data_IF_640359743887
#
_entry.id   IF_640359743887
#
_cell.length_a   1.000
_cell.length_b   1.000
_cell.length_c   1.000
_cell.angle_alpha   90.00
_cell.angle_beta   90.00
_cell.angle_gamma   90.00
#
_symmetry.space_group_name_H-M   'P 1'
#
loop_
_entity.id
_entity.type
_entity.pdbx_description
1 polymer ?
#
# COMPACT_ATOMS: atom_id res chain seq x y z
N UNK A 1 17.74 -25.18 -16.24
CA UNK A 1 19.01 -24.20 -16.86
C UNK A 1 18.25 -23.73 -18.06
N UNK A 2 17.16 -23.22 -18.12
CA UNK A 2 16.57 -22.25 -19.06
C UNK A 2 16.33 -20.97 -18.87
N UNK A 3 16.83 -20.88 -17.66
CA UNK A 3 16.33 -18.96 -17.48
C UNK A 3 17.80 -18.19 -17.89
N UNK A 4 18.54 -18.39 -18.53
CA UNK A 4 19.88 -17.53 -18.55
C UNK A 4 20.27 -17.41 -20.38
N UNK A 5 19.27 -18.11 -21.14
CA UNK A 5 19.33 -18.27 -22.55
C UNK A 5 18.72 -16.77 -23.16
N UNK A 6 17.58 -16.43 -22.16
CA UNK A 6 16.85 -15.04 -22.59
C UNK A 6 17.49 -13.99 -22.95
N UNK A 7 18.86 -13.36 -21.79
CA UNK A 7 19.49 -12.03 -21.81
C UNK A 7 20.57 -12.44 -23.04
N UNK A 8 21.13 -13.09 -23.58
CA UNK A 8 21.31 -13.13 -24.93
C UNK A 8 21.05 -13.58 -25.66
N UNK A 9 19.65 -13.65 -26.13
CA UNK A 9 18.90 -13.66 -27.21
C UNK A 9 18.69 -11.77 -27.40
N UNK A 10 18.59 -11.06 -26.07
CA UNK A 10 17.83 -9.81 -26.44
C UNK A 10 19.26 -8.87 -26.79
N UNK A 11 20.93 -9.34 -26.14
CA UNK A 11 22.02 -8.96 -26.44
C UNK A 11 22.82 -9.10 -27.85
N UNK A 12 22.06 -9.98 -28.35
CA UNK A 12 22.51 -10.33 -29.72
C UNK A 12 21.94 -9.81 -30.99
N UNK A 13 20.25 -9.24 -30.33
CA UNK A 13 19.79 -8.99 -31.23
C UNK A 13 19.64 -7.54 -31.38
N UNK A 14 20.33 -6.93 -30.51
CA UNK A 14 20.40 -5.42 -30.44
C UNK A 14 21.57 -4.96 -31.79
N UNK A 15 22.57 -6.16 -32.07
CA UNK A 15 23.41 -6.01 -33.71
C UNK A 15 22.86 -5.66 -34.60
N UNK A 16 21.55 -6.01 -34.76
CA UNK A 16 20.56 -6.30 -35.97
C UNK A 16 19.42 -5.04 -36.05
N UNK A 17 19.84 -3.57 -35.87
CA UNK A 17 19.01 -2.28 -35.95
C UNK A 17 17.54 -2.68 -35.91
N UNK A 18 16.62 -3.38 -34.94
CA UNK A 18 15.31 -3.81 -35.18
C UNK A 18 14.99 -2.71 -33.64
N UNK A 19 14.33 -1.62 -34.16
CA UNK A 19 13.56 -0.46 -33.39
C UNK A 19 12.38 -1.09 -32.51
N UNK A 20 11.95 -2.28 -32.93
CA UNK A 20 11.04 -2.51 -32.59
C UNK A 20 11.24 -3.74 -30.78
N UNK A 21 12.55 -4.32 -30.95
CA UNK A 21 12.93 -4.87 -29.75
C UNK A 21 13.04 -3.90 -28.80
N UNK A 22 13.64 -2.89 -29.08
CA UNK A 22 14.09 -1.61 -28.09
C UNK A 22 13.12 -1.34 -27.19
N UNK A 23 11.82 -1.15 -27.89
CA UNK A 23 10.30 -1.06 -27.35
C UNK A 23 9.87 -1.96 -26.13
N UNK A 24 9.77 -3.13 -26.90
CA UNK A 24 9.31 -4.40 -26.14
C UNK A 24 10.27 -4.78 -24.95
N UNK A 25 11.52 -4.36 -25.17
CA UNK A 25 12.64 -4.83 -23.87
C UNK A 25 11.85 -3.63 -22.75
N UNK A 26 11.90 -2.18 -23.14
CA UNK A 26 11.50 -0.82 -22.33
C UNK A 26 10.43 -1.47 -21.77
N UNK A 27 9.12 -2.18 -22.27
CA UNK A 27 7.88 -2.19 -21.66
C UNK A 27 8.26 -3.64 -21.15
N UNK A 28 8.78 -4.62 -20.78
CA UNK A 28 8.87 -5.72 -20.49
C UNK A 28 9.95 -5.37 -19.01
N UNK A 29 10.92 -4.22 -19.22
CA UNK A 29 11.59 -3.85 -17.83
C UNK A 29 10.60 -3.13 -17.15
N UNK A 30 9.97 -2.01 -17.99
CA UNK A 30 8.77 -1.86 -17.38
C UNK A 30 8.04 -2.49 -16.65
N UNK A 31 7.50 -3.39 -16.82
CA UNK A 31 6.13 -4.22 -16.00
C UNK A 31 7.00 -5.36 -15.23
N UNK A 32 8.79 -5.93 -15.16
CA UNK A 32 9.21 -6.64 -14.66
C UNK A 32 10.10 -5.30 -12.94
N UNK A 33 9.88 -4.13 -13.26
CA UNK A 33 9.85 -2.82 -12.43
C UNK A 33 8.79 -2.92 -12.08
N UNK A 34 7.59 -2.91 -12.50
CA UNK A 34 6.61 -2.69 -11.49
C UNK A 34 5.97 -4.05 -10.71
N UNK A 35 6.49 -5.08 -11.15
CA UNK A 35 6.27 -6.49 -10.78
C UNK A 35 6.90 -6.15 -9.39
N UNK A 36 8.49 -6.24 -9.78
CA UNK A 36 9.29 -6.28 -8.51
C UNK A 36 9.27 -4.77 -6.94
N UNK A 37 8.22 -4.03 -7.71
CA UNK A 37 7.81 -3.10 -6.63
C UNK A 37 6.23 -3.39 -6.05
N UNK A 38 5.57 -4.07 -7.03
CA UNK A 38 4.55 -4.90 -6.13
C UNK A 38 5.35 -6.13 -5.46
N UNK A 39 6.12 -6.94 -5.45
CA UNK A 39 6.40 -8.07 -4.63
C UNK A 39 7.60 -7.39 -3.85
N UNK A 40 8.22 -6.73 -3.81
CA UNK A 40 8.78 -6.16 -2.79
C UNK A 40 8.35 -5.35 -1.48
N UNK A 41 6.65 -4.78 -1.64
CA UNK A 41 5.77 -4.74 -0.77
C UNK A 41 5.39 -6.11 0.01
N UNK A 42 5.29 -7.11 -0.90
CA UNK A 42 5.01 -8.04 -0.07
C UNK A 42 5.77 -8.39 0.93
N UNK A 43 7.21 -8.67 0.90
CA UNK A 43 8.30 -9.35 0.96
C UNK A 43 8.56 -8.27 2.22
N UNK A 44 7.85 -7.60 3.21
CA UNK A 44 8.18 -6.52 4.06
C UNK A 44 9.22 -5.53 4.60
N UNK A 45 10.16 -5.44 2.84
CA UNK A 45 10.95 -4.64 2.67
C UNK A 45 10.62 -2.97 2.87
N UNK A 46 9.27 -2.95 3.08
CA UNK A 46 8.67 -1.49 3.49
C UNK A 46 9.18 -0.89 4.09
N UNK A 47 9.42 -1.78 5.60
CA UNK A 47 8.97 -1.37 6.71
C UNK A 47 11.08 -0.95 7.62
N UNK A 48 11.72 -1.05 6.26
CA UNK A 48 13.27 -0.21 6.79
C UNK A 48 13.42 0.85 7.28
N UNK A 49 12.79 1.90 6.79
CA UNK A 49 12.77 3.16 6.83
C UNK A 49 11.96 3.62 7.35
N UNK A 50 11.45 5.02 8.20
CA UNK A 50 10.17 6.30 8.15
C UNK A 50 9.95 6.40 6.91
N UNK A 51 8.65 6.39 6.58
CA UNK A 51 8.53 7.03 5.25
C UNK A 51 7.99 8.83 5.49
N UNK A 52 8.86 9.07 4.71
CA UNK A 52 8.68 11.04 4.40
C UNK A 52 7.28 10.91 4.11
N UNK A 53 6.08 10.42 3.55
CA UNK A 53 4.57 10.83 3.64
C UNK A 53 3.99 10.56 5.33
N UNK A 54 4.60 10.23 6.13
CA UNK A 54 3.95 10.46 7.55
C UNK A 54 4.65 11.41 8.21
N UNK A 55 4.00 12.68 8.22
CA UNK A 55 4.14 13.89 8.31
C UNK A 55 3.34 14.49 9.52
N UNK A 56 3.71 15.66 9.92
CA UNK A 56 3.04 16.77 11.23
C UNK A 56 1.73 16.94 10.45
N UNK A 57 0.69 17.06 10.88
CA UNK A 57 -0.66 17.76 10.72
C UNK A 57 -0.94 19.02 11.46
N UNK A 58 -1.71 20.15 11.05
CA UNK A 58 -2.37 20.42 11.59
C UNK A 58 -3.45 21.04 10.87
N UNK A 59 -4.48 21.00 11.45
CA UNK A 59 -6.05 20.81 11.23
C UNK A 59 -6.75 21.49 11.94
N UNK A 60 -8.34 21.45 12.03
CA UNK A 60 -9.20 22.23 13.15
C UNK A 60 -8.94 21.30 14.41
N UNK A 61 -8.81 20.21 14.35
CA UNK A 61 -8.58 19.60 15.85
C UNK A 61 -7.93 19.62 16.75
N UNK A 62 -6.50 20.36 15.79
CA UNK A 62 -5.38 20.71 16.27
C UNK A 62 -3.73 20.05 15.78
N UNK A 63 -2.52 20.12 16.39
CA UNK A 63 -1.54 19.40 15.84
C UNK A 63 -1.43 17.94 15.81
N UNK A 64 -1.14 17.21 14.75
CA UNK A 64 -0.73 15.43 15.08
C UNK A 64 -0.42 14.76 14.28
N UNK A 65 -0.16 13.74 14.13
CA UNK A 65 0.73 12.92 12.92
C UNK A 65 -0.76 12.60 11.89
N UNK A 66 -0.31 12.38 10.80
CA UNK A 66 -0.75 12.12 9.30
C UNK A 66 -0.09 11.01 9.27
N UNK A 67 -0.65 10.12 9.16
CA UNK A 67 -0.46 8.60 8.83
C UNK A 67 -1.23 8.00 7.24
N UNK A 68 -0.69 8.33 6.02
CA UNK A 68 -1.73 8.25 4.77
C UNK A 68 -1.16 6.52 4.46
N UNK A 69 -2.11 6.10 3.77
CA UNK A 69 -2.18 4.80 2.95
C UNK A 69 -1.46 4.82 1.65
N UNK A 70 -1.09 3.65 1.32
CA UNK A 70 0.10 3.66 0.16
C UNK A 70 -0.48 3.39 -1.00
N UNK A 71 -0.01 4.63 -2.16
CA UNK A 71 -0.48 4.59 -3.53
C UNK A 71 0.21 3.03 -4.28
N UNK A 72 -0.36 1.65 -3.75
CA UNK A 72 0.04 0.67 -4.15
C UNK A 72 -0.22 0.11 -5.39
N UNK A 73 -1.74 0.91 -6.26
CA UNK A 73 -1.99 0.58 -7.34
C UNK A 73 -1.60 1.77 -8.57
N UNK A 74 -0.31 2.99 -8.33
CA UNK A 74 0.56 3.45 -9.30
C UNK A 74 1.25 2.62 -9.80
N UNK A 75 2.02 1.83 -9.25
CA UNK A 75 2.84 0.70 -10.60
C UNK A 75 1.54 0.10 -11.34
N UNK A 76 0.77 -0.03 -10.82
CA UNK A 76 -0.15 -1.57 -11.52
C UNK A 76 -0.96 -0.43 -13.06
N UNK A 77 -1.96 1.08 -12.62
CA UNK A 77 -2.00 1.87 -12.96
C UNK A 77 -0.51 2.57 -13.85
N UNK A 78 0.47 2.67 -14.12
CA UNK A 78 1.40 3.07 -14.86
C UNK A 78 1.78 1.73 -15.80
N UNK A 79 1.55 0.34 -15.27
CA UNK A 79 1.92 -0.77 -16.48
C UNK A 79 0.67 -1.04 -17.30
N UNK A 80 -0.61 -0.57 -16.88
CA UNK A 80 -1.63 -0.77 -17.54
C UNK A 80 -1.66 0.28 -18.84
N UNK A 81 -1.64 1.52 -18.33
CA UNK A 81 -1.58 2.49 -19.07
C UNK A 81 -0.08 2.49 -19.99
N UNK A 82 0.64 2.07 -20.08
CA UNK A 82 1.89 1.81 -21.16
C UNK A 82 1.64 0.51 -22.08
N UNK A 83 0.91 -0.28 -21.25
CA UNK A 83 0.48 -1.59 -22.08
C UNK A 83 -0.44 -0.87 -23.46
N UNK A 84 -1.47 -0.55 -22.83
CA UNK A 84 -2.60 0.36 -23.46
C UNK A 84 -2.33 0.76 -24.64
N UNK A 85 -1.83 2.44 -24.19
CA UNK A 85 -0.63 3.05 -25.03
C UNK A 85 -0.01 2.18 -25.85
N UNK A 86 0.91 1.28 -25.59
CA UNK A 86 1.60 0.83 -26.61
C UNK A 86 0.73 -0.31 -28.08
N UNK A 87 -0.02 -1.08 -27.31
CA UNK A 87 -1.17 -1.61 -28.38
C UNK A 87 -1.97 -0.87 -29.07
N UNK A 88 -2.63 -0.03 -28.27
CA UNK A 88 -3.64 0.84 -29.26
C UNK A 88 -2.60 1.70 -30.84
N UNK A 89 -1.81 2.06 -30.43
CA UNK A 89 -0.35 2.92 -31.34
C UNK A 89 -0.49 2.17 -32.40
N UNK A 90 0.25 0.99 -32.06
CA UNK A 90 0.61 -0.11 -33.16
C UNK A 90 -0.59 -0.73 -34.00
N UNK A 91 -1.83 -0.37 -33.18
CA UNK A 91 -2.83 -0.82 -34.05
C UNK A 91 -3.44 -0.11 -35.16
N UNK A 92 -3.54 1.02 -34.75
CA UNK A 92 -3.99 2.05 -35.03
C UNK A 92 -2.78 2.49 -36.54
N UNK A 93 -1.56 2.34 -36.12
CA UNK A 93 -0.40 2.56 -36.96
C UNK A 93 -0.36 1.38 -38.55
N UNK A 94 -1.35 0.34 -38.14
CA UNK A 94 -1.44 -0.91 -38.89
C UNK A 94 -2.94 -0.67 -39.84
N UNK A 95 -3.50 -0.25 -38.98
CA UNK A 95 -5.45 0.12 -39.54
C UNK A 95 -5.29 1.36 -40.73
N UNK A 96 -4.15 2.36 -40.07
CA UNK A 96 -4.43 4.01 -40.82
C UNK A 96 -3.34 3.70 -41.90
N UNK A 97 -2.74 3.18 -41.92
CA UNK A 97 -1.35 2.36 -43.21
C UNK A 97 -0.32 3.64 -42.74
N UNK A 98 -0.44 3.83 -41.44
CA UNK A 98 0.84 4.88 -41.01
C UNK A 98 1.90 4.34 -40.75
N UNK A 99 3.00 4.55 -40.74
CA UNK A 99 4.70 3.69 -40.79
C UNK A 99 5.03 3.97 -39.71
N UNK A 100 4.51 3.19 -38.68
CA UNK A 100 5.04 2.74 -37.30
C UNK A 100 6.22 2.45 -37.07
N UNK A 101 6.78 2.73 -37.86
CA UNK A 101 8.38 1.85 -38.20
C UNK A 101 8.23 0.16 -37.93
N UNK A 102 9.70 0.17 -37.32
CA UNK A 102 9.37 -1.53 -36.55
C UNK A 102 8.13 -2.33 -35.98
N UNK A 103 7.49 -1.14 -35.51
CA UNK A 103 6.47 -1.56 -34.52
C UNK A 103 5.21 -1.82 -35.24
N UNK A 104 5.14 -2.05 -36.90
CA UNK A 104 3.88 -1.94 -37.59
C UNK A 104 3.43 -3.70 -36.83
N UNK A 105 2.44 -3.87 -37.07
CA UNK A 105 1.84 -5.37 -37.06
C UNK A 105 2.13 -6.20 -38.48
N UNK A 106 2.86 -7.09 -37.99
CA UNK A 106 3.05 -7.87 -39.50
C UNK A 106 1.55 -8.02 -39.95
N UNK A 107 0.81 -9.13 -39.16
CA UNK A 107 -0.61 -9.80 -39.88
C UNK A 107 -1.78 -9.07 -39.04
N UNK A 108 -2.68 -8.96 -39.87
CA UNK A 108 -3.99 -8.96 -39.66
C UNK A 108 -5.17 -9.57 -37.97
N UNK A 109 -4.34 -10.55 -37.74
CA UNK A 109 -4.36 -11.09 -36.56
C UNK A 109 -3.63 -10.84 -35.36
N UNK A 110 -2.55 -10.29 -35.63
CA UNK A 110 -1.27 -9.20 -34.49
C UNK A 110 -2.05 -7.79 -34.29
N UNK A 111 -2.50 -7.23 -35.15
CA UNK A 111 -3.20 -6.09 -34.80
C UNK A 111 -4.58 -6.16 -34.64
N UNK A 112 -5.16 -6.99 -34.81
CA UNK A 112 -6.69 -7.45 -33.97
C UNK A 112 -6.06 -7.78 -32.55
N UNK A 113 -5.21 -8.73 -32.16
CA UNK A 113 -4.88 -9.15 -30.56
C UNK A 113 -4.12 -8.01 -30.10
N UNK A 114 -3.59 -7.30 -30.73
CA UNK A 114 -2.99 -5.81 -29.77
C UNK A 114 -4.05 -5.25 -29.54
N UNK A 115 -5.31 -4.71 -30.78
CA UNK A 115 -6.19 -3.96 -29.97
C UNK A 115 -7.02 -4.67 -29.03
N UNK A 116 -7.39 -5.43 -28.84
CA UNK A 116 -8.05 -6.58 -28.45
C UNK A 116 -7.67 -6.16 -26.43
N UNK A 117 -6.14 -6.36 -26.95
CA UNK A 117 -5.42 -6.39 -25.49
C UNK A 117 -5.00 -5.23 -24.72
N UNK A 118 -5.07 -4.00 -25.63
CA UNK A 118 -5.18 -2.70 -25.38
C UNK A 118 -6.30 -2.07 -25.20
N UNK A 119 -7.46 -2.08 -25.53
CA UNK A 119 -8.58 -1.96 -24.93
C UNK A 119 -9.40 -2.23 -23.71
N UNK A 120 -8.83 -4.02 -23.42
CA UNK A 120 -8.64 -4.31 -21.94
C UNK A 120 -8.28 -3.77 -20.91
N UNK A 121 -6.72 -3.82 -21.44
CA UNK A 121 -5.98 -3.17 -20.31
C UNK A 121 -6.28 -1.78 -20.51
N UNK A 122 -6.87 -0.71 -21.29
CA UNK A 122 -7.94 0.29 -21.19
C UNK A 122 -8.90 0.56 -20.01
N UNK A 123 -9.24 -0.76 -20.10
CA UNK A 123 -10.63 -0.62 -19.43
C UNK A 123 -10.14 -0.94 -17.61
N UNK A 124 -9.44 -2.05 -18.02
CA UNK A 124 -8.70 -1.83 -16.35
C UNK A 124 -8.55 -0.91 -15.78
N UNK A 125 -7.39 0.15 -16.79
CA UNK A 125 -6.87 1.32 -16.11
C UNK A 125 -8.23 2.38 -16.03
N UNK A 126 -8.94 2.77 -16.47
CA UNK A 126 -10.03 3.31 -16.93
C UNK A 126 -10.83 2.91 -15.45
N UNK A 127 -11.00 1.37 -14.93
CA UNK A 127 -11.61 1.12 -13.69
C UNK A 127 -10.83 1.52 -12.57
N UNK A 128 -9.33 0.80 -12.70
CA UNK A 128 -9.02 1.83 -10.77
C UNK A 128 -8.46 2.75 -11.29
N UNK A 129 -8.80 3.61 -12.02
CA UNK A 129 -8.72 5.06 -11.59
C UNK A 129 -10.06 5.59 -11.03
N UNK A 130 -11.13 5.41 -11.67
CA UNK A 130 -12.33 5.25 -11.19
C UNK A 130 -12.74 4.69 -9.91
N UNK A 131 -12.44 3.63 -9.51
CA UNK A 131 -12.90 2.89 -8.16
C UNK A 131 -11.66 3.01 -7.27
N UNK A 132 -11.07 3.90 -6.69
CA UNK A 132 -9.83 4.02 -5.78
C UNK A 132 -10.57 4.75 -4.63
N UNK A 133 -9.72 4.07 -3.27
CA UNK A 133 -10.10 4.26 -2.13
C UNK A 133 -8.64 4.63 -1.47
N UNK A 134 -8.73 6.25 -1.03
CA UNK A 134 -7.55 6.65 0.47
C UNK A 134 -8.01 6.50 1.54
N UNK A 135 -7.00 6.31 1.95
CA UNK A 135 -7.13 5.90 3.91
C UNK A 135 -6.34 6.67 4.30
N UNK A 136 -6.42 7.54 5.68
CA UNK A 136 -5.58 8.08 6.10
C UNK A 136 -5.98 8.42 8.14
N UNK A 137 -5.09 7.83 8.61
CA UNK A 137 -5.23 7.72 9.94
C UNK A 137 -4.23 9.00 10.47
N UNK A 138 -4.90 9.77 11.27
CA UNK A 138 -4.54 10.75 11.84
C UNK A 138 -4.62 10.45 13.77
N UNK A 139 -3.40 11.07 13.89
CA UNK A 139 -3.79 11.15 15.79
C UNK A 139 -3.31 12.69 16.05
N UNK A 140 -4.37 12.76 16.92
CA UNK A 140 -4.29 13.83 17.97
C UNK A 140 -3.87 13.54 19.07
N UNK A 141 -3.53 14.51 20.03
CA UNK A 141 -3.52 14.39 21.34
C UNK A 141 -4.92 14.51 22.08
N UNK A 142 -5.65 14.67 21.39
CA UNK A 142 -7.60 14.63 21.66
C UNK A 142 -7.91 12.94 21.25
N UNK A 143 -7.32 12.95 20.18
CA UNK A 143 -8.17 11.13 19.73
C UNK A 143 -7.65 10.60 18.19
N UNK A 144 -8.09 9.93 17.66
CA UNK A 144 -7.69 8.99 16.92
C UNK A 144 -8.97 9.73 15.79
N UNK A 145 -8.67 9.97 14.26
CA UNK A 145 -9.24 10.25 13.35
C UNK A 145 -8.85 9.11 12.12
N UNK A 146 -10.13 8.66 11.18
CA UNK A 146 -9.57 7.96 10.62
C UNK A 146 -10.29 8.35 9.29
N UNK A 147 -9.70 9.00 8.50
CA UNK A 147 -10.73 9.74 6.98
C UNK A 147 -10.42 8.70 6.04
N UNK A 148 -11.21 8.17 5.32
CA UNK A 148 -11.57 7.07 4.08
C UNK A 148 -12.30 7.89 3.01
N UNK A 149 -11.26 8.46 2.13
CA UNK A 149 -12.13 8.82 0.73
C UNK A 149 -12.36 7.75 -0.30
N UNK A 150 -13.58 7.21 -0.68
CA UNK A 150 -14.26 6.58 -1.46
C UNK A 150 -14.26 7.24 -2.63
N UNK A 151 -13.74 7.12 -3.98
CA UNK A 151 -13.78 7.56 -4.92
C UNK A 151 -14.51 6.95 -6.59
N UNK A 152 -15.94 6.75 -6.28
CA UNK A 152 -16.81 5.61 -7.29
C UNK A 152 -16.65 6.35 -8.67
N UNK A 153 -15.88 6.47 -9.96
CA UNK A 153 -15.92 6.79 -11.15
C UNK A 153 -16.46 8.49 -11.21
N UNK A 154 -17.87 9.25 -10.84
CA UNK A 154 -18.51 9.90 -10.51
C UNK A 154 -18.82 10.63 -9.37
N UNK A 155 -18.61 9.66 -8.13
CA UNK A 155 -19.05 10.36 -7.11
C UNK A 155 -17.42 9.93 -6.17
N UNK A 156 -17.59 11.32 -5.38
CA UNK A 156 -16.29 10.85 -3.99
C UNK A 156 -16.95 11.27 -3.04
N UNK A 157 -17.17 10.12 -1.90
CA UNK A 157 -17.35 10.14 -0.32
C UNK A 157 -16.45 10.19 0.25
N UNK A 158 -15.76 10.98 1.35
CA UNK A 158 -15.28 10.97 2.24
C UNK A 158 -16.18 10.90 3.66
N UNK A 159 -15.29 9.46 4.00
CA UNK A 159 -16.27 9.11 5.47
C UNK A 159 -15.10 9.43 6.57
N UNK A 160 -15.37 10.09 7.49
CA UNK A 160 -14.50 10.67 8.75
C UNK A 160 -15.28 10.60 9.84
N UNK A 161 -14.36 9.49 10.88
CA UNK A 161 -14.58 9.05 11.53
C UNK A 161 -13.78 9.68 12.97
N UNK A 162 -13.87 10.18 13.80
CA UNK A 162 -13.08 10.36 14.98
C UNK A 162 -13.52 9.80 16.57
N UNK A 163 -12.70 9.20 16.84
CA UNK A 163 -12.86 8.84 18.36
C UNK A 163 -11.73 9.21 19.57
N UNK A 164 -12.55 9.78 20.45
CA UNK A 164 -11.61 10.18 21.76
C UNK A 164 -10.70 9.42 22.13
N UNK A 165 -9.77 9.61 22.26
CA UNK A 165 -8.76 8.30 22.99
C UNK A 165 -9.36 7.80 24.42
N UNK A 166 -10.26 8.65 25.38
CA UNK A 166 -11.05 8.30 26.40
C UNK A 166 -12.20 7.47 26.36
N UNK A 167 -12.29 7.48 25.06
CA UNK A 167 -13.57 6.95 24.61
C UNK A 167 -13.03 5.18 23.69
N UNK A 168 -12.06 5.08 23.87
CA UNK A 168 -11.77 4.05 23.41
C UNK A 168 -10.74 2.97 24.78
N UNK A 169 -11.77 1.78 24.24
CA UNK A 169 -11.80 0.81 25.40
C UNK A 169 -10.76 -0.11 24.94
N UNK A 170 -9.75 -0.34 23.99
CA UNK A 170 -8.97 -1.51 23.52
C UNK A 170 -8.79 -1.42 22.16
N UNK A 171 -7.24 -1.95 21.88
CA UNK A 171 -7.03 -2.27 20.81
C UNK A 171 -6.98 -3.97 20.30
N UNK A 172 -7.80 -4.40 19.93
CA UNK A 172 -8.11 -5.77 19.30
C UNK A 172 -6.93 -5.73 17.57
N UNK A 173 -6.32 -6.91 18.12
CA UNK A 173 -4.98 -7.45 16.73
C UNK A 173 -5.73 -8.71 16.65
N UNK A 174 -5.88 -8.47 14.43
CA UNK A 174 -6.76 -9.41 13.86
C UNK A 174 -5.99 -9.32 12.53
N UNK A 175 -6.00 -10.27 12.00
CA UNK A 175 -5.69 -10.49 10.29
C UNK A 175 -6.87 -10.70 9.28
N UNK A 176 -6.73 -9.99 8.44
CA UNK A 176 -7.38 -10.34 6.85
C UNK A 176 -6.57 -11.32 6.08
N UNK A 177 -7.36 -12.69 6.69
CA UNK A 177 -7.06 -13.66 5.56
C UNK A 177 -7.70 -13.42 4.21
N UNK A 178 -6.39 -13.20 3.09
CA UNK A 178 -7.19 -13.13 1.97
C UNK A 178 -6.13 -14.22 0.68
N UNK A 179 -6.76 -15.08 0.00
CA UNK A 179 -6.35 -16.05 -0.87
C UNK A 179 -7.18 -17.84 -0.97
N UNK A 180 -7.32 -17.93 -1.44
CA UNK A 180 -7.53 -19.53 -2.12
C UNK A 180 -6.32 -20.83 -2.03
N UNK A 181 -5.06 -20.68 -2.81
CA UNK A 181 -4.45 -21.60 -2.86
C UNK A 181 -3.22 -20.75 -2.73
N UNK A 182 -2.94 -19.79 -2.35
CA UNK A 182 -1.75 -19.03 -1.47
C UNK A 182 -2.67 -18.07 -0.60
N UNK A 183 -2.81 -18.55 1.10
CA UNK A 183 -2.88 -17.48 1.94
C UNK A 183 -2.14 -16.62 2.14
N UNK A 184 -2.96 -14.80 1.97
CA UNK A 184 -1.90 -13.19 2.75
C UNK A 184 -3.00 -13.21 3.35
N UNK A 185 -1.64 -13.35 4.91
CA UNK A 185 -2.55 -12.56 6.06
C UNK A 185 -1.97 -11.51 6.48
N UNK A 186 -2.71 -10.68 6.00
CA UNK A 186 -2.85 -8.71 6.58
C UNK A 186 -3.54 -8.40 7.67
N UNK A 187 -2.34 -7.90 8.51
CA UNK A 187 -2.97 -6.83 9.99
C UNK A 187 -3.55 -5.91 9.83
N UNK A 188 -4.30 -6.09 11.00
CA UNK A 188 -5.77 -5.43 10.95
C UNK A 188 -5.65 -4.95 12.55
N UNK A 189 -6.21 -3.54 12.57
CA UNK A 189 -6.64 -3.39 14.12
C UNK A 189 -7.45 -2.93 13.93
N UNK A 190 -8.12 -3.59 15.24
CA UNK A 190 -9.40 -2.93 15.67
C UNK A 190 -9.84 -2.00 16.78
N UNK A 191 -9.69 -0.93 16.88
CA UNK A 191 -10.36 -0.27 17.83
C UNK A 191 -11.36 -0.12 18.29
N UNK A 192 -11.82 -0.73 19.70
CA UNK A 192 -12.90 -1.00 20.28
C UNK A 192 -13.18 0.41 20.71
N UNK A 193 -14.37 0.97 21.16
CA UNK A 193 -14.92 2.35 21.26
C UNK A 193 -16.31 2.03 22.48
N UNK A 194 -15.98 2.79 23.79
CA UNK A 194 -17.06 2.46 24.54
C UNK A 194 -18.48 3.29 24.63
N UNK A 195 -18.54 3.95 23.32
CA UNK A 195 -19.44 4.63 22.73
C UNK A 195 -19.49 3.99 21.42
N UNK A 196 -21.30 4.67 20.88
CA UNK A 196 -21.47 3.91 19.82
C UNK A 196 -21.03 4.80 18.86
N UNK A 197 -20.63 4.39 17.77
CA UNK A 197 -19.96 5.49 16.50
C UNK A 197 -21.42 5.24 15.73
N UNK A 198 -21.35 6.50 15.23
CA UNK A 198 -22.78 6.97 14.27
C UNK A 198 -22.51 6.49 13.19
N UNK A 199 -23.69 5.67 12.93
CA UNK A 199 -23.69 5.24 11.08
C UNK A 199 -23.91 5.80 10.00
N UNK A 200 -23.05 6.97 9.91
CA UNK A 200 -23.26 7.77 8.96
C UNK A 200 -21.16 8.27 8.50
N UNK A 201 -20.64 7.37 9.82
CA UNK A 201 -19.16 7.92 9.81
C UNK A 201 -18.77 6.32 10.24
N UNK A 202 -19.56 5.37 10.07
CA UNK A 202 -19.13 3.86 9.57
C UNK A 202 -19.00 3.44 8.31
N UNK A 203 -17.71 2.80 7.76
CA UNK A 203 -17.44 2.42 6.47
C UNK A 203 -18.68 0.38 6.77
N UNK A 204 -18.43 -0.21 5.69
CA UNK A 204 -19.39 -1.75 5.37
C UNK A 204 -18.84 -2.70 6.73
N UNK A 205 -17.50 -2.41 6.93
CA UNK A 205 -16.78 -3.41 8.01
C UNK A 205 -17.04 -2.86 9.07
N UNK A 206 -17.56 -1.68 9.58
CA UNK A 206 -17.07 -1.39 10.96
C UNK A 206 -18.49 -2.35 11.63
N UNK A 207 -18.26 -2.08 13.03
CA UNK A 207 -19.58 -2.29 14.34
C UNK A 207 -19.89 -1.21 14.69
N UNK A 208 -21.00 -1.19 15.58
CA UNK A 208 -21.66 -0.36 16.14
C UNK A 208 -20.13 0.66 17.09
N UNK A 209 -19.20 -0.39 17.65
CA UNK A 209 -18.59 0.04 18.66
C UNK A 209 -17.28 -0.52 18.39
N UNK A 210 -16.81 -0.68 16.63
CA UNK A 210 -15.53 -1.93 16.75
C UNK A 210 -15.36 -0.61 15.47
N UNK A 211 -14.38 0.20 15.19
CA UNK A 211 -13.22 0.89 14.17
C UNK A 211 -12.45 -0.09 13.37
N UNK A 212 -12.77 -0.36 12.13
CA UNK A 212 -11.74 -1.30 11.60
C UNK A 212 -10.19 -0.27 11.37
N UNK A 213 -9.44 -0.56 11.14
CA UNK A 213 -7.42 -0.16 10.86
C UNK A 213 -7.19 -1.10 9.97
N UNK A 214 -6.97 -0.82 8.80
CA UNK A 214 -5.88 -1.67 7.73
C UNK A 214 -4.75 -1.40 7.90
N UNK A 215 -4.04 -1.72 8.96
CA UNK A 215 -2.66 -1.61 9.10
C UNK A 215 -1.63 -1.69 8.18
N UNK A 216 -1.98 -3.08 7.22
CA UNK A 216 -1.40 -3.22 6.33
C UNK A 216 -1.23 -2.67 5.05
N UNK A 217 -2.53 -1.54 5.03
CA UNK A 217 -2.46 -0.49 3.99
C UNK A 217 -1.56 1.02 4.20
N UNK A 218 -1.39 0.68 5.70
CA UNK A 218 -0.68 2.09 5.84
C UNK A 218 0.65 2.10 5.55
N UNK A 219 1.25 3.36 5.70
CA UNK A 219 3.29 3.35 5.56
C UNK A 219 3.60 3.44 7.25
N UNK A 220 3.08 3.02 7.91
CA UNK A 220 3.93 3.09 9.31
C UNK A 220 3.41 1.21 9.95
N UNK A 221 4.61 0.39 10.52
CA UNK A 221 4.79 -0.66 10.46
C UNK A 221 4.27 -0.83 11.57
N UNK A 222 2.93 -2.16 11.23
CA UNK A 222 1.54 -2.24 12.22
C UNK A 222 2.12 -2.36 13.44
N UNK A 223 3.51 -3.13 14.19
CA UNK A 223 3.71 -3.41 15.33
C UNK A 223 3.81 -2.31 15.83
N UNK A 224 4.69 -1.43 15.58
CA UNK A 224 5.06 -0.23 16.05
C UNK A 224 3.79 1.05 16.45
N UNK A 225 2.98 0.63 15.03
CA UNK A 225 2.07 1.93 15.53
C UNK A 225 0.71 0.97 16.57
N UNK A 226 0.97 -0.48 16.28
CA UNK A 226 -0.27 -0.95 17.59
C UNK A 226 0.15 -0.23 19.07
N UNK A 227 1.60 -0.79 19.03
CA UNK A 227 2.31 -0.28 19.62
C UNK A 227 2.52 1.23 20.77
N UNK A 228 3.00 1.94 19.51
CA UNK A 228 2.72 3.44 19.72
C UNK A 228 1.17 3.68 20.18
N UNK A 229 -0.02 3.02 19.59
CA UNK A 229 -1.40 3.09 20.36
C UNK A 229 -2.03 2.78 21.80
N UNK A 230 -1.07 1.57 21.94
CA UNK A 230 -1.80 0.76 23.04
C UNK A 230 -0.86 2.05 23.99
N UNK A 231 -0.07 2.26 24.02
CA UNK A 231 0.91 3.39 24.95
C UNK A 231 0.75 4.44 25.08
N UNK A 232 -0.37 5.46 24.08
CA UNK A 232 -0.75 6.33 23.99
C UNK A 232 -2.19 6.77 24.90
N UNK A 233 -2.95 4.91 24.97
CA UNK A 233 -4.36 4.64 25.33
C UNK A 233 -3.60 4.75 26.81
N UNK A 234 -2.85 4.19 27.59
CA UNK A 234 -2.22 3.69 28.69
C UNK A 234 -1.70 4.74 29.81
N UNK A 235 -0.88 5.80 28.56
CA UNK A 235 -0.68 6.88 29.85
C UNK A 235 -1.14 8.50 29.17
N UNK A 236 -2.01 8.75 29.42
CA UNK A 236 -2.50 10.53 29.15
C UNK A 236 -1.84 11.04 28.42
N UNK A 237 -0.54 11.64 29.67
CA UNK A 237 0.28 12.38 29.72
C UNK A 237 1.50 12.18 27.98
N UNK A 238 1.43 11.52 27.74
CA UNK A 238 2.26 10.90 26.33
C UNK A 238 1.13 10.96 25.16
N UNK A 239 0.01 11.38 24.96
CA UNK A 239 -0.73 11.89 24.47
C UNK A 239 -0.49 13.37 23.38
N UNK A 240 0.20 14.22 24.54
CA UNK A 240 0.82 15.46 24.47
C UNK A 240 2.03 15.59 23.44
N UNK A 241 2.86 14.73 23.15
CA UNK A 241 3.83 14.27 22.21
C UNK A 241 3.68 14.30 20.72
N UNK A 242 2.65 13.80 20.70
CA UNK A 242 1.83 13.68 19.42
C UNK A 242 1.05 15.25 18.65
N UNK A 243 1.31 16.44 19.38
CA UNK A 243 1.60 17.62 18.75
C UNK A 243 2.86 18.40 18.26
N UNK A 244 3.97 17.62 18.98
CA UNK A 244 5.35 17.74 18.02
C UNK A 244 5.41 17.41 16.73
N UNK A 245 6.26 18.04 16.13
CA UNK A 245 6.44 18.09 14.68
C UNK A 245 7.19 16.58 14.37
N UNK A 246 8.02 16.64 15.60
CA UNK A 246 9.01 15.13 15.75
C UNK A 246 8.53 14.01 16.41
N UNK A 247 7.47 13.92 16.40
CA UNK A 247 6.43 12.84 16.76
C UNK A 247 6.07 11.32 15.69
N UNK A 248 6.93 11.90 14.64
CA UNK A 248 6.26 11.09 13.37
C UNK A 248 7.60 10.15 13.98
N UNK A 249 8.56 10.63 14.34
CA UNK A 249 9.80 9.65 14.57
C UNK A 249 9.32 8.28 15.32
N UNK A 250 8.69 8.66 16.48
CA UNK A 250 8.05 7.34 17.44
C UNK A 250 6.79 6.58 16.17
N UNK A 251 7.13 6.63 15.20
CA UNK A 251 6.33 5.52 13.66
C UNK A 251 7.65 5.16 13.52
N UNK A 252 9.16 5.22 14.11
CA UNK A 252 10.27 4.51 12.99
C UNK A 252 10.61 3.31 13.27
N UNK A 253 10.41 2.47 12.42
CA UNK A 253 10.41 0.90 12.73
C UNK A 253 12.31 0.47 13.18
N UNK A 254 11.61 -0.46 14.00
CA UNK A 254 12.99 -0.83 14.76
C UNK A 254 14.17 -1.09 14.00
N UNK A 255 15.35 -1.20 13.61
CA UNK A 255 16.24 -1.17 13.21
C UNK A 255 16.40 -3.22 12.59
N UNK A 256 16.77 -3.34 11.55
CA UNK A 256 16.41 -4.98 10.88
C UNK A 256 17.37 -5.87 12.22
N UNK A 257 18.13 -5.38 12.49
CA UNK A 257 18.89 -6.30 13.55
C UNK A 257 18.31 -7.14 14.80
N UNK A 258 16.96 -5.91 15.36
CA UNK A 258 16.40 -6.17 16.63
C UNK A 258 15.63 -7.27 16.47
N UNK A 259 15.01 -7.28 15.13
CA UNK A 259 13.82 -7.99 14.38
C UNK A 259 14.27 -8.81 14.24
N UNK A 260 15.05 -9.18 13.29
CA UNK A 260 15.58 -10.62 13.31
C UNK A 260 16.27 -11.32 14.93
N UNK A 261 17.24 -10.68 15.58
CA UNK A 261 17.73 -11.07 16.96
C UNK A 261 17.18 -10.43 17.80
N UNK A 262 15.95 -10.91 18.44
CA UNK A 262 15.32 -10.89 19.46
C UNK A 262 16.47 -11.54 20.89
N UNK A 263 17.19 -10.30 21.28
CA UNK A 263 18.32 -10.87 22.35
C UNK A 263 17.52 -11.90 23.30
N UNK A 264 18.16 -12.90 22.79
CA UNK A 264 17.51 -14.29 23.59
C UNK A 264 17.46 -14.01 25.04
N UNK A 265 15.58 -13.80 25.61
CA UNK A 265 16.05 -14.29 26.94
C UNK A 265 16.67 -13.76 28.06
N UNK A 266 16.79 -13.13 28.47
CA UNK A 266 17.18 -12.72 29.84
C UNK A 266 17.14 -13.63 30.81
N UNK A 267 18.38 -14.40 31.32
CA UNK A 267 18.03 -15.46 32.35
C UNK A 267 16.96 -14.84 33.28
N UNK A 268 16.31 -15.98 33.91
CA UNK A 268 15.50 -15.83 34.71
C UNK A 268 16.38 -15.56 36.05
N UNK A 269 16.64 -14.66 36.68
CA UNK A 269 17.13 -13.75 37.81
C UNK A 269 15.81 -14.78 38.97
N UNK A 270 16.35 -16.14 39.50
CA UNK A 270 15.74 -16.53 40.24
C UNK A 270 15.91 -15.93 41.94
N UNK A 271 15.69 -14.52 42.67
CA UNK A 271 16.24 -14.49 43.41
C UNK A 271 15.21 -14.91 44.41
N UNK A 272 16.06 -15.71 45.39
CA UNK A 272 15.31 -15.53 46.77
C UNK A 272 14.07 -15.85 47.33
N UNK A 273 13.64 -17.14 48.13
CA UNK A 273 13.21 -17.41 49.59
C UNK A 273 14.33 -18.08 50.35
N UNK A 274 14.75 -17.41 51.04
CA UNK A 274 15.35 -17.33 52.60
C UNK A 274 14.08 -18.01 53.26
N UNK A 275 13.79 -18.90 54.03
CA UNK A 275 13.30 -19.08 55.23
C UNK A 275 13.66 -20.05 55.75
N UNK A 276 14.27 -20.05 57.28
CA UNK A 276 14.43 -20.56 58.78
C UNK A 276 14.88 -22.08 58.64
#
# INVERSE_FOLDING_TARGET
MMSCIMPIAAVKSVIHDEPAMVWVASGMAMAFASATVGLSGIAGFRYLKLSKRIAACQDTIGPGIAIPSRKHLVPILVCLGSVSLGGLVVAAGWFFGADVGPLAAQDRGQAQFLTVFGVVALAFFAALLGFRSSKEIRLYPSGIQRMVTLRRLWSTRTVDTFVSWDDIVEFEVDELVVGGTIEVRNPIIWLVSGTEIPVSSRLRFDESNRLRLDAYLLLAEPNVLLGLLSSLRESPDRRRVLADAAARELLAPPPLRSRLWPASSAPVSAGESEAS
#
